data_IF_438470933839
#
_entry.id   IF_438470933839
#
_cell.length_a   1.000
_cell.length_b   1.000
_cell.length_c   1.000
_cell.angle_alpha   90.00
_cell.angle_beta   90.00
_cell.angle_gamma   90.00
#
_symmetry.space_group_name_H-M   'P 1'
#
loop_
_entity.id
_entity.type
_entity.pdbx_description
1 polymer ?
#
# COMPACT_ATOMS: atom_id res chain seq x y z
N UNK A 1 -6.54 -1.76 32.86
CA UNK A 1 -6.97 -2.89 32.64
C UNK A 1 -7.99 -2.59 30.97
N UNK A 2 -8.79 -2.15 31.17
CA UNK A 2 -10.19 -2.01 29.76
C UNK A 2 -9.20 -1.81 28.69
N UNK A 3 -8.29 -0.23 28.63
CA UNK A 3 -7.78 0.35 27.24
C UNK A 3 -6.49 -0.94 26.87
N UNK A 4 -6.01 -1.64 27.85
CA UNK A 4 -5.18 -2.24 27.56
C UNK A 4 -5.85 -3.76 27.01
N UNK A 5 -7.23 -4.38 27.14
CA UNK A 5 -7.77 -5.10 26.85
C UNK A 5 -9.06 -4.71 25.73
N UNK A 6 -9.07 -3.65 25.72
CA UNK A 6 -9.37 -3.15 23.99
C UNK A 6 -8.36 -2.92 22.94
N UNK A 7 -7.12 -2.37 22.90
CA UNK A 7 -5.95 -2.20 22.26
C UNK A 7 -5.23 -3.53 21.73
N UNK A 8 -5.53 -5.23 22.70
CA UNK A 8 -5.10 -6.38 22.32
C UNK A 8 -6.46 -6.72 21.10
N UNK A 9 -7.34 -6.36 21.31
CA UNK A 9 -8.72 -6.66 20.24
C UNK A 9 -8.32 -6.77 19.07
N UNK A 10 -8.71 -7.83 18.12
CA UNK A 10 -8.44 -7.48 16.70
C UNK A 10 -9.27 -6.96 16.14
N UNK A 11 -10.05 -6.33 16.21
CA UNK A 11 -10.98 -5.15 15.77
C UNK A 11 -9.46 -3.84 15.99
N UNK A 12 -9.46 -3.61 16.66
CA UNK A 12 -8.70 -2.50 17.03
C UNK A 12 -7.38 -2.80 15.64
N UNK A 13 -6.70 -4.00 15.73
CA UNK A 13 -5.05 -3.79 15.05
C UNK A 13 -5.84 -3.88 13.54
N UNK A 14 -7.16 -4.36 13.52
CA UNK A 14 -7.48 -4.09 12.02
C UNK A 14 -7.81 -2.58 11.39
N UNK A 15 -8.52 -2.09 12.73
CA UNK A 15 -9.05 -0.79 11.64
C UNK A 15 -7.83 0.33 12.15
N UNK A 16 -7.41 0.28 13.75
CA UNK A 16 -6.26 1.36 14.08
C UNK A 16 -4.67 0.76 13.50
N UNK A 17 -4.14 -0.13 14.25
CA UNK A 17 -3.45 0.10 14.24
C UNK A 17 -2.75 -1.44 14.70
N UNK A 18 -1.76 -2.08 13.66
CA UNK A 18 -1.16 -1.42 12.65
C UNK A 18 -2.11 -1.32 11.12
N UNK A 19 -3.48 -1.55 11.71
CA UNK A 19 -4.06 -1.66 10.88
C UNK A 19 -4.11 -0.46 9.57
N UNK A 20 -5.67 -0.22 9.17
CA UNK A 20 -5.68 0.77 8.18
C UNK A 20 -5.89 2.56 8.43
N UNK A 21 -5.63 2.37 10.06
CA UNK A 21 -5.59 3.69 10.27
C UNK A 21 -4.45 4.62 10.36
N UNK A 22 -3.23 3.38 10.61
CA UNK A 22 -1.34 3.73 10.83
C UNK A 22 -1.51 3.49 9.23
N UNK A 23 -1.89 2.82 7.83
CA UNK A 23 -1.67 2.47 6.85
C UNK A 23 -2.11 3.71 5.88
N UNK A 24 -3.38 4.32 6.49
CA UNK A 24 -3.96 5.75 5.54
C UNK A 24 -2.90 6.98 6.31
N UNK A 25 -2.58 7.10 7.49
CA UNK A 25 -1.41 8.03 8.24
C UNK A 25 0.14 7.81 7.66
N UNK A 26 0.53 6.70 7.52
CA UNK A 26 1.80 6.81 6.94
C UNK A 26 1.50 7.00 4.90
N UNK A 27 0.36 6.39 4.51
CA UNK A 27 0.19 7.01 2.93
C UNK A 27 0.19 8.55 2.88
N UNK A 28 -0.90 9.28 3.81
CA UNK A 28 -0.77 10.49 4.20
C UNK A 28 0.39 11.21 4.35
N UNK A 29 1.18 11.14 4.65
CA UNK A 29 3.08 10.93 5.47
C UNK A 29 3.48 11.33 4.21
N UNK A 30 3.69 10.25 3.37
CA UNK A 30 4.26 9.85 1.99
C UNK A 30 3.79 10.84 0.94
N UNK A 31 2.55 11.07 0.87
CA UNK A 31 1.76 12.30 -0.53
C UNK A 31 2.35 12.91 0.08
N UNK A 32 2.59 13.81 1.11
CA UNK A 32 2.93 14.89 1.72
C UNK A 32 4.61 15.46 1.30
N UNK A 33 5.36 14.73 1.63
CA UNK A 33 6.67 14.46 1.25
C UNK A 33 6.85 14.36 -0.16
N UNK A 34 6.70 13.70 -0.92
CA UNK A 34 6.74 13.55 -2.43
C UNK A 34 6.10 15.15 -3.15
N UNK A 35 5.09 15.86 -2.41
CA UNK A 35 4.69 16.74 -3.31
C UNK A 35 5.60 17.86 -2.92
N UNK A 36 6.20 17.69 -1.87
CA UNK A 36 7.09 18.85 -1.58
C UNK A 36 8.48 18.63 -1.88
N UNK A 37 8.72 17.33 -1.88
CA UNK A 37 10.02 17.12 -2.63
C UNK A 37 10.27 17.41 -4.43
N UNK A 38 9.07 16.60 -5.37
CA UNK A 38 8.48 17.27 -6.33
C UNK A 38 8.55 18.71 -6.85
N UNK A 39 8.20 19.56 -5.52
CA UNK A 39 7.77 21.06 -5.83
C UNK A 39 8.70 21.50 -5.93
N UNK A 40 9.92 21.02 -5.13
CA UNK A 40 11.41 21.48 -4.80
C UNK A 40 12.68 20.91 -5.96
N UNK A 41 12.38 20.19 -6.36
CA UNK A 41 12.91 19.50 -7.87
C UNK A 41 12.37 20.31 -9.37
N UNK A 42 11.13 20.74 -9.49
CA UNK A 42 10.47 21.63 -10.03
C UNK A 42 11.00 22.78 -9.88
N UNK A 43 11.62 23.80 -9.15
CA UNK A 43 11.75 25.00 -8.58
C UNK A 43 10.60 25.66 -8.30
N UNK A 44 9.43 25.38 -7.75
CA UNK A 44 8.05 26.12 -7.23
C UNK A 44 8.00 25.45 -6.11
N UNK A 45 6.85 26.49 -5.47
CA UNK A 45 6.64 25.90 -3.74
C UNK A 45 5.68 25.22 -4.02
N UNK A 46 5.63 24.24 -3.52
CA UNK A 46 4.22 23.17 -3.00
C UNK A 46 3.25 23.32 -2.21
N UNK A 47 2.65 22.65 -1.54
CA UNK A 47 1.45 23.11 -0.31
C UNK A 47 2.17 23.73 0.61
N UNK A 48 1.42 25.04 0.57
CA UNK A 48 2.37 26.11 1.70
C UNK A 48 0.84 26.58 2.61
N UNK A 49 -0.18 27.21 1.69
CA UNK A 49 -0.86 28.03 2.44
C UNK A 49 -2.24 27.59 3.40
N UNK A 50 -2.27 26.36 3.20
CA UNK A 50 -3.35 25.34 3.37
C UNK A 50 -2.95 25.10 5.31
N UNK A 51 -3.47 25.81 6.07
CA UNK A 51 -2.60 25.53 7.53
C UNK A 51 -1.82 26.30 7.99
N UNK A 52 -1.77 26.39 8.95
CA UNK A 52 -0.23 26.63 10.01
C UNK A 52 0.78 26.45 9.96
N UNK A 53 0.67 24.86 9.41
CA UNK A 53 2.12 24.05 9.38
C UNK A 53 2.42 23.91 8.40
N UNK A 54 3.07 24.99 7.13
CA UNK A 54 3.53 24.41 5.47
C UNK A 54 2.23 23.56 5.29
N UNK A 55 1.20 23.51 5.25
CA UNK A 55 -0.06 23.32 4.26
C UNK A 55 -0.22 21.71 4.70
N UNK A 56 -0.09 21.32 6.11
CA UNK A 56 -0.45 20.06 6.11
C UNK A 56 -1.65 19.93 5.71
N UNK A 57 -2.67 20.88 6.24
CA UNK A 57 -4.29 20.47 6.09
C UNK A 57 -4.45 20.91 4.66
N UNK A 58 -3.93 20.44 3.91
CA UNK A 58 -3.93 20.38 2.10
C UNK A 58 -4.64 18.71 1.96
N UNK A 59 -3.76 17.85 2.64
CA UNK A 59 -4.23 16.27 2.37
C UNK A 59 -5.74 16.41 3.19
N UNK A 60 -6.17 16.98 4.65
CA UNK A 60 -7.31 16.66 4.67
C UNK A 60 -8.23 17.23 3.67
N UNK A 61 -8.20 18.85 2.86
CA UNK A 61 -8.82 19.21 1.66
C UNK A 61 -8.83 18.56 0.37
N UNK A 62 -7.76 17.43 0.20
CA UNK A 62 -7.97 16.57 -0.82
C UNK A 62 -8.94 15.46 -0.69
N UNK A 63 -8.37 15.11 1.11
CA UNK A 63 -9.65 14.12 0.97
C UNK A 63 -11.26 14.56 0.97
N UNK A 64 -11.51 15.10 1.81
CA UNK A 64 -12.65 15.55 1.95
C UNK A 64 -13.51 16.45 0.51
N UNK A 65 -12.53 16.74 -0.43
CA UNK A 65 -12.70 17.37 -2.09
C UNK A 65 -13.07 15.83 -2.50
N UNK A 66 -12.36 14.61 -2.55
CA UNK A 66 -12.19 13.51 -3.38
C UNK A 66 -13.73 12.70 -2.53
N UNK A 67 -14.24 12.77 -1.55
CA UNK A 67 -15.19 12.26 -0.81
C UNK A 67 -16.91 13.38 -1.37
N UNK A 68 -16.50 14.47 -1.80
CA UNK A 68 -17.80 15.18 -2.04
C UNK A 68 -17.81 14.87 -3.56
N UNK A 69 -16.99 14.79 -4.35
CA UNK A 69 -16.94 14.70 -5.82
C UNK A 69 -17.80 14.13 -6.49
N UNK A 70 -18.31 14.11 -7.54
CA UNK A 70 -19.46 13.62 -8.43
C UNK A 70 -18.94 12.13 -9.06
N UNK A 71 -19.51 11.38 -8.72
CA UNK A 71 -18.94 9.45 -9.65
C UNK A 71 -19.39 9.71 -11.30
N UNK A 72 -18.38 10.10 -11.55
CA UNK A 72 -18.80 9.63 -13.28
C UNK A 72 -18.51 8.20 -13.59
N UNK A 73 -19.39 7.56 -14.59
CA UNK A 73 -19.64 6.45 -14.75
C UNK A 73 -19.53 6.59 -16.66
N UNK A 74 -18.60 6.21 -17.29
CA UNK A 74 -18.69 6.41 -19.03
C UNK A 74 -20.08 5.64 -19.34
N UNK A 75 -20.59 6.07 -20.54
CA UNK A 75 -22.10 5.28 -20.97
C UNK A 75 -21.76 4.30 -21.11
N UNK A 76 -20.76 3.37 -22.19
CA UNK A 76 -20.22 2.59 -22.50
C UNK A 76 -19.65 1.54 -21.69
N UNK A 77 -18.81 1.54 -19.75
CA UNK A 77 -18.23 1.22 -19.48
C UNK A 77 -19.27 -0.25 -18.74
N UNK A 78 -18.27 -0.96 -18.67
CA UNK A 78 -18.83 -2.24 -17.61
C UNK A 78 -19.21 -2.06 -16.23
N UNK A 79 -20.28 -1.56 -16.16
CA UNK A 79 -20.96 -1.66 -14.61
C UNK A 79 -20.28 -2.04 -13.60
N UNK A 80 -20.63 -3.38 -13.48
CA UNK A 80 -20.23 -3.78 -12.48
C UNK A 80 -18.50 -4.26 -12.41
N UNK A 81 -17.90 -4.47 -13.28
CA UNK A 81 -16.27 -4.96 -13.24
C UNK A 81 -16.02 -3.53 -12.97
N UNK A 82 -16.83 -1.90 -13.56
CA UNK A 82 -15.90 -0.80 -12.44
C UNK A 82 -16.24 -0.61 -11.31
N UNK A 83 -17.20 -1.20 -10.75
CA UNK A 83 -17.64 -0.78 -9.35
C UNK A 83 -16.64 -1.57 -8.45
N UNK A 84 -16.50 -3.11 -8.99
CA UNK A 84 -15.43 -4.04 -8.41
C UNK A 84 -14.32 -3.54 -8.63
N UNK A 85 -13.79 -2.67 -9.49
CA UNK A 85 -12.14 -2.48 -9.08
C UNK A 85 -11.43 -1.92 -8.19
N UNK A 86 -11.95 -0.48 -7.49
CA UNK A 86 -11.79 0.16 -6.84
C UNK A 86 -11.81 -0.82 -5.29
N UNK A 87 -12.86 -1.67 -5.45
CA UNK A 87 -13.04 -2.22 -3.91
C UNK A 87 -11.86 -3.23 -3.90
N UNK A 88 -11.90 -4.26 -5.36
CA UNK A 88 -10.89 -4.97 -5.13
C UNK A 88 -9.09 -4.46 -5.16
N UNK A 89 -9.25 -3.42 -5.30
CA UNK A 89 -7.41 -2.24 -5.03
C UNK A 89 -7.78 -2.26 -3.69
N UNK A 90 -8.94 -1.83 -2.67
CA UNK A 90 -8.46 -1.14 -1.30
C UNK A 90 -8.31 -2.61 -0.20
N UNK A 91 -9.31 -3.60 -0.94
CA UNK A 91 -9.55 -5.06 -0.49
C UNK A 91 -7.82 -5.52 -0.07
N UNK A 92 -7.16 -5.48 -1.54
CA UNK A 92 -5.46 -5.89 -1.74
C UNK A 92 -4.69 -5.06 -0.76
N UNK A 93 -4.96 -3.41 -0.91
CA UNK A 93 -4.03 -2.59 0.08
C UNK A 93 -3.98 -3.16 1.28
N UNK A 94 -5.38 -3.52 1.82
CA UNK A 94 -5.74 -4.18 3.24
C UNK A 94 -4.86 -5.48 3.24
N UNK A 95 -5.53 -6.05 2.76
CA UNK A 95 -4.64 -7.57 2.87
C UNK A 95 -3.11 -7.70 2.77
N UNK A 96 -2.28 -6.92 2.47
CA UNK A 96 -0.77 -6.39 2.08
C UNK A 96 -0.55 -6.27 3.43
N UNK A 97 -1.22 -4.98 3.81
CA UNK A 97 -1.13 -4.27 5.15
C UNK A 97 -1.51 -5.33 6.25
N UNK A 98 -2.29 -6.37 6.43
CA UNK A 98 -2.66 -7.76 7.60
C UNK A 98 -1.60 -8.04 7.77
N UNK A 99 -0.70 -8.24 6.45
CA UNK A 99 0.59 -9.36 6.99
C UNK A 99 1.68 -8.75 7.36
N UNK A 100 1.97 -7.62 6.82
CA UNK A 100 3.25 -7.06 7.56
C UNK A 100 3.37 -6.35 9.10
N UNK A 101 4.39 -7.29 10.07
CA UNK A 101 4.61 -6.92 11.21
C UNK A 101 5.35 -5.96 11.47
N UNK A 102 4.42 -4.90 12.14
CA UNK A 102 5.03 -3.40 12.81
C UNK A 102 5.69 -3.61 13.67
N UNK A 103 5.92 -4.26 15.03
CA UNK A 103 6.36 -4.53 16.19
C UNK A 103 6.08 -5.71 16.32
N UNK A 104 7.25 -6.47 17.06
CA UNK A 104 7.05 -7.66 17.99
C UNK A 104 5.56 -8.00 18.59
N UNK A 105 4.83 -9.21 18.12
CA UNK A 105 3.05 -9.24 18.63
C UNK A 105 2.74 -8.27 17.84
N UNK A 106 2.45 -7.41 17.18
CA UNK A 106 1.51 -6.00 16.53
C UNK A 106 1.92 -6.43 14.96
N UNK A 107 0.84 -7.50 15.12
CA UNK A 107 0.89 -8.13 13.72
C UNK A 107 -0.74 -8.64 13.48
N UNK A 108 -1.51 -8.01 11.92
CA UNK A 108 -2.71 -8.59 11.85
C UNK A 108 -3.33 -9.96 11.67
N UNK A 109 -2.34 -10.86 10.89
CA UNK A 109 -2.44 -11.94 10.49
C UNK A 109 -0.93 -12.36 10.56
N UNK A 110 -0.49 -13.38 11.44
CA UNK A 110 1.16 -14.01 11.18
C UNK A 110 0.67 -15.52 10.59
N UNK A 111 1.54 -15.69 9.91
CA UNK A 111 1.20 -16.90 8.63
C UNK A 111 2.77 -17.20 8.61
N UNK A 112 2.85 -18.85 8.20
CA UNK A 112 3.82 -19.35 7.92
C UNK A 112 5.02 -18.96 6.77
N UNK A 113 3.96 -18.55 5.75
CA UNK A 113 4.36 -18.36 4.87
C UNK A 113 4.35 -17.14 4.54
N UNK A 114 4.36 -16.24 5.46
CA UNK A 114 3.90 -14.91 5.13
C UNK A 114 4.26 -13.51 3.90
N UNK A 115 5.82 -13.97 3.78
CA UNK A 115 6.51 -13.29 2.63
C UNK A 115 5.98 -14.00 1.07
N UNK A 116 5.41 -15.23 1.25
CA UNK A 116 5.45 -15.87 -0.27
C UNK A 116 3.24 -15.28 -0.16
N UNK A 117 2.76 -15.11 0.77
CA UNK A 117 1.70 -14.86 1.07
C UNK A 117 1.61 -12.89 0.37
N UNK A 118 2.18 -12.22 1.15
CA UNK A 118 2.75 -10.68 0.48
C UNK A 118 2.65 -10.81 -1.05
N UNK A 119 3.69 -11.66 -1.80
CA UNK A 119 4.05 -11.47 -3.16
C UNK A 119 2.48 -12.11 -3.90
N UNK A 120 1.60 -13.13 -3.20
CA UNK A 120 0.73 -13.56 -3.82
C UNK A 120 -0.73 -12.15 -4.04
N UNK A 121 -0.14 -11.48 -2.56
CA UNK A 121 -1.56 -10.47 -3.02
C UNK A 121 -0.69 -9.15 -3.77
N UNK A 122 0.41 -8.55 -4.08
CA UNK A 122 1.12 -7.80 -4.79
C UNK A 122 0.88 -8.26 -5.93
N UNK A 123 0.95 -9.70 -6.44
CA UNK A 123 0.62 -9.89 -8.10
C UNK A 123 -0.58 -9.79 -8.39
N UNK A 124 -1.46 -9.79 -7.37
CA UNK A 124 -3.07 -8.89 -7.50
C UNK A 124 -3.11 -8.11 -8.52
N UNK A 125 -2.28 -6.74 -7.99
CA UNK A 125 -2.82 -5.47 -7.92
C UNK A 125 -2.52 -5.28 -9.73
N UNK A 126 -1.59 -5.67 -10.60
CA UNK A 126 -1.71 -5.67 -12.20
C UNK A 126 -2.60 -6.74 -12.95
N UNK A 127 -3.49 -7.75 -12.03
CA UNK A 127 -4.51 -8.50 -12.34
C UNK A 127 -5.62 -7.06 -12.28
N UNK A 128 -6.09 -6.25 -11.23
CA UNK A 128 -6.71 -5.67 -10.75
C UNK A 128 -6.98 -4.57 -11.86
N UNK A 129 -5.78 -3.95 -11.75
CA UNK A 129 -5.33 -2.58 -12.86
C UNK A 129 -6.04 -2.81 -14.28
N UNK A 130 -5.52 -4.06 -15.40
CA UNK A 130 -5.99 -4.67 -16.45
C UNK A 130 -7.37 -4.57 -16.16
N UNK A 131 -8.10 -5.00 -14.91
CA UNK A 131 -9.84 -5.33 -15.24
C UNK A 131 -10.57 -4.05 -14.87
N UNK A 132 -9.59 -3.04 -14.15
CA UNK A 132 -10.15 -1.65 -14.45
C UNK A 132 -10.21 -1.02 -15.55
N UNK A 133 -9.30 -1.44 -16.18
CA UNK A 133 -8.66 -0.34 -17.79
C UNK A 133 -9.98 -0.81 -18.98
N UNK A 134 -10.25 -2.29 -18.54
CA UNK A 134 -10.78 -3.10 -19.42
C UNK A 134 -12.15 -2.86 -19.20
N UNK A 135 -12.84 -2.69 -18.06
CA UNK A 135 -14.28 -2.20 -17.65
C UNK A 135 -14.33 -0.88 -18.12
N UNK A 136 -13.72 -0.19 -18.58
CA UNK A 136 -13.84 1.70 -18.94
C UNK A 136 -14.31 1.41 -20.43
N UNK A 137 -13.83 0.35 -21.46
CA UNK A 137 -14.91 0.02 -22.50
C UNK A 137 -13.99 1.26 -23.66
N UNK A 138 -13.07 1.68 -23.51
CA UNK A 138 -12.38 2.72 -24.30
C UNK A 138 -11.12 1.88 -24.80
N UNK A 139 -10.20 2.68 -25.75
CA UNK A 139 -8.85 2.57 -26.57
C UNK A 139 -7.87 2.64 -25.66
N UNK A 140 -8.37 4.04 -25.26
CA UNK A 140 -7.30 4.85 -24.46
C UNK A 140 -6.59 4.17 -23.21
N UNK A 141 -8.05 4.15 -21.82
CA UNK A 141 -7.73 3.57 -20.84
C UNK A 141 -6.93 2.31 -20.68
N UNK A 142 -7.54 1.17 -21.94
CA UNK A 142 -6.97 -0.10 -22.46
C UNK A 142 -5.65 -0.13 -22.33
N UNK A 143 -4.97 1.20 -23.10
CA UNK A 143 -3.82 1.17 -23.78
C UNK A 143 -2.82 1.68 -22.52
N UNK A 144 -3.31 2.48 -21.72
CA UNK A 144 -3.01 3.06 -20.62
C UNK A 144 -2.86 1.98 -19.30
N UNK A 145 -3.87 0.41 -19.10
CA UNK A 145 -3.76 -0.26 -18.18
C UNK A 145 -2.79 -1.25 -18.16
N UNK A 146 -2.89 -1.89 -19.67
CA UNK A 146 -1.70 -2.46 -20.19
C UNK A 146 -0.27 -1.92 -19.80
N UNK A 147 0.22 -1.04 -20.24
CA UNK A 147 1.43 -0.13 -19.71
C UNK A 147 1.35 0.04 -18.60
N UNK A 148 0.62 0.13 -17.48
CA UNK A 148 0.92 -0.03 -16.15
C UNK A 148 1.22 -1.68 -15.81
N UNK A 149 0.54 -2.40 -16.17
CA UNK A 149 0.68 -3.35 -15.93
C UNK A 149 1.84 -4.28 -16.41
N UNK A 150 2.50 -4.06 -17.66
CA UNK A 150 3.71 -4.38 -17.57
C UNK A 150 4.69 -3.69 -17.05
N UNK A 151 4.68 -2.18 -16.46
CA UNK A 151 5.62 -1.71 -15.49
C UNK A 151 5.14 -2.38 -13.57
N UNK A 152 4.17 -2.76 -13.57
CA UNK A 152 4.08 -3.70 -12.52
C UNK A 152 4.71 -4.56 -11.99
N UNK A 153 4.53 -5.26 -13.11
CA UNK A 153 5.27 -7.24 -13.67
C UNK A 153 7.15 -6.78 -13.28
N UNK A 154 7.03 -5.38 -14.46
CA UNK A 154 8.75 -5.85 -14.49
C UNK A 154 9.30 -5.01 -13.33
N UNK A 155 8.80 -4.76 -12.40
CA UNK A 155 9.28 -4.40 -11.06
C UNK A 155 9.09 -5.92 -10.07
N UNK A 156 8.37 -6.11 -10.33
CA UNK A 156 7.69 -7.34 -9.24
C UNK A 156 9.16 -8.64 -9.19
N UNK A 157 9.43 -8.64 -10.36
CA UNK A 157 10.52 -9.85 -10.76
C UNK A 157 11.61 -9.20 -10.22
N UNK A 158 12.53 -8.42 -10.28
CA UNK A 158 13.98 -7.94 -9.22
C UNK A 158 13.46 -8.06 -7.56
N UNK A 159 12.29 -7.69 -7.35
CA UNK A 159 11.81 -7.62 -6.11
C UNK A 159 12.19 -8.80 -5.42
N UNK A 160 11.23 -9.77 -5.84
CA UNK A 160 11.37 -11.44 -5.74
C UNK A 160 12.73 -11.59 -5.69
N UNK A 161 13.74 -11.72 -6.60
CA UNK A 161 14.62 -11.91 -6.67
C UNK A 161 15.68 -11.18 -5.18
N UNK A 162 15.59 -10.22 -5.10
CA UNK A 162 16.28 -9.37 -3.72
C UNK A 162 16.06 -10.12 -2.39
N UNK A 163 14.53 -10.82 -2.79
CA UNK A 163 13.79 -10.94 -1.36
C UNK A 163 14.40 -12.37 -1.15
N UNK A 164 14.58 -13.22 -2.02
CA UNK A 164 15.72 -14.49 -1.70
C UNK A 164 16.55 -14.55 -1.35
N UNK A 165 17.09 -13.56 -1.36
CA UNK A 165 18.73 -13.51 -0.81
C UNK A 165 18.51 -13.38 0.27
N UNK A 166 17.71 -12.41 1.03
CA UNK A 166 17.32 -12.73 2.58
C UNK A 166 16.46 -13.90 2.90
N UNK A 167 16.12 -14.71 2.41
CA UNK A 167 15.45 -16.03 3.02
C UNK A 167 16.81 -16.85 2.37
N UNK A 168 17.49 -17.33 1.22
CA UNK A 168 18.25 -17.37 1.52
C UNK A 168 19.26 -17.36 3.15
N UNK A 169 19.33 -16.45 3.49
CA UNK A 169 19.91 -15.88 5.05
C UNK A 169 19.52 -16.79 5.87
N UNK A 170 18.16 -16.43 6.37
CA UNK A 170 17.18 -16.62 7.22
C UNK A 170 16.72 -17.84 7.39
N UNK A 171 16.57 -18.51 5.84
CA UNK A 171 15.83 -19.78 6.29
C UNK A 171 14.66 -20.57 6.40
N UNK A 172 13.79 -18.87 6.67
CA UNK A 172 12.41 -18.74 6.78
C UNK A 172 11.56 -17.99 6.16
N UNK A 173 10.30 -18.49 5.85
CA UNK A 173 9.56 -17.46 4.94
C UNK A 173 8.48 -16.49 6.05
N UNK A 174 8.90 -16.46 7.21
CA UNK A 174 7.52 -15.97 8.43
C UNK A 174 8.16 -14.59 8.20
N UNK A 175 7.64 -13.36 8.33
CA UNK A 175 7.91 -12.16 8.41
C UNK A 175 8.25 -11.67 9.59
N UNK A 176 7.65 -12.13 10.69
CA UNK A 176 8.07 -12.03 11.85
C UNK A 176 9.47 -12.78 12.38
N UNK A 177 9.67 -13.77 12.18
CA UNK A 177 10.71 -14.32 12.60
C UNK A 177 12.02 -13.42 11.58
N UNK A 178 12.18 -13.50 10.30
CA UNK A 178 12.56 -12.48 9.62
C UNK A 178 13.26 -11.02 10.14
N UNK A 179 12.38 -10.42 10.72
CA UNK A 179 12.08 -9.29 11.72
C UNK A 179 12.93 -9.24 12.98
N UNK A 180 12.79 -10.65 13.43
CA UNK A 180 13.16 -10.92 14.75
C UNK A 180 14.91 -11.23 14.78
N UNK A 181 14.91 -11.79 13.34
CA UNK A 181 16.68 -12.50 12.81
C UNK A 181 17.36 -10.69 12.96
N UNK A 182 16.65 -10.02 12.35
CA UNK A 182 17.81 -8.55 12.83
C UNK A 182 17.57 -7.63 13.59
N UNK A 183 17.12 -8.07 14.87
CA UNK A 183 16.75 -7.21 15.75
C UNK A 183 18.71 -6.88 16.66
N UNK A 184 19.37 -7.77 16.19
CA UNK A 184 21.34 -7.70 16.55
C UNK A 184 21.66 -7.44 15.49
N UNK A 185 22.64 -5.96 15.57
CA UNK A 185 23.04 -5.45 14.30
C UNK A 185 24.58 -6.56 14.37
N UNK A 186 24.81 -7.01 13.11
CA UNK A 186 24.88 -6.19 11.82
C UNK A 186 23.66 -6.73 10.94
N UNK A 187 22.79 -6.40 10.34
CA UNK A 187 21.21 -6.14 9.63
C UNK A 187 22.45 -7.43 8.35
N UNK A 188 20.91 -7.76 7.72
CA UNK A 188 21.16 -8.70 7.07
C UNK A 188 21.72 -7.98 5.41
N UNK A 189 21.43 -6.21 5.53
CA UNK A 189 21.87 -5.35 4.40
C UNK A 189 23.12 -5.21 4.25
N UNK A 190 24.07 -5.77 5.25
CA UNK A 190 25.32 -5.37 5.47
C UNK A 190 26.13 -6.71 5.70
N UNK A 191 25.78 -7.84 5.29
CA UNK A 191 26.19 -9.27 4.76
C UNK A 191 26.62 -8.82 3.79
N UNK A 192 27.70 -9.44 3.01
CA UNK A 192 28.49 -9.94 1.99
C UNK A 192 28.02 -10.94 0.97
#
# INVERSE_FOLDING_TARGET
>A
PIVQAFMTTDMFKVMAFPGFGFAALLAAGTIFVERKMLAKLQLRVGPFYCGKVEGILQLAGDGLKLISKEIIIPAKADKPIFWAAPVLFVASAAAFVALIPVAPGWVVADVDMGLLAVFAVIGFFPIVTILSAWSANSKFPFIGGIRALFQMVSFEIPLILSLLGVVMVTGTLNLSEIAASQSSFPWIVFLP
#
